data_IF_096873408728
#
_entry.id   IF_096873408728
#
_cell.length_a   1.000
_cell.length_b   1.000
_cell.length_c   1.000
_cell.angle_alpha   90.00
_cell.angle_beta   90.00
_cell.angle_gamma   90.00
#
_symmetry.space_group_name_H-M   'P 1'
#
loop_
_entity.id
_entity.type
_entity.pdbx_description
1 polymer ?
2 polymer ?
3 polymer ?
4 non-polymer ?
5 non-polymer ?
6 water ?
#
# COMPACT_ATOMS: atom_id res chain seq x y z
N UNK A 1 -13.06 -2.42 7.71
CA UNK A 1 -13.71 -1.17 7.38
C UNK A 1 -13.25 -0.02 8.26
N UNK A 2 -12.69 -0.34 9.42
CA UNK A 2 -12.39 0.72 10.35
C UNK A 2 -11.29 0.39 11.30
N UNK A 3 -11.56 0.75 12.56
CA UNK A 3 -10.64 0.55 13.68
C UNK A 3 -10.16 -0.88 13.73
N UNK A 4 -8.86 -1.06 13.95
CA UNK A 4 -8.29 -2.39 13.96
C UNK A 4 -8.61 -3.06 12.66
N UNK A 5 -9.12 -2.23 11.76
CA UNK A 5 -9.47 -2.61 10.44
C UNK A 5 -10.86 -3.22 10.30
N UNK A 6 -10.90 -4.53 10.11
CA UNK A 6 -12.13 -5.26 9.88
C UNK A 6 -12.62 -6.05 11.10
N UNK A 7 -12.89 -7.32 10.86
CA UNK A 7 -13.37 -8.31 11.87
C UNK A 7 -12.60 -9.62 11.70
N UNK A 8 -12.54 -10.03 10.45
CA UNK A 8 -11.76 -11.13 10.01
C UNK A 8 -10.42 -10.53 9.40
N UNK A 9 -10.30 -9.20 9.52
CA UNK A 9 -9.17 -8.49 8.92
C UNK A 9 -7.83 -9.00 9.29
N UNK A 10 -6.88 -8.83 8.34
CA UNK A 10 -5.45 -9.15 8.52
C UNK A 10 -5.13 -10.61 8.66
N UNK A 11 -6.15 -11.51 8.48
CA UNK A 11 -5.94 -12.94 8.58
C UNK A 11 -6.07 -13.59 7.20
N UNK A 12 -4.94 -13.98 6.62
CA UNK A 12 -4.93 -14.50 5.24
C UNK A 12 -5.47 -15.93 5.08
N UNK A 13 -6.38 -16.12 4.10
CA UNK A 13 -6.93 -17.45 3.86
C UNK A 13 -5.90 -18.52 3.62
N UNK A 14 -4.86 -18.21 2.86
CA UNK A 14 -3.86 -19.21 2.51
C UNK A 14 -2.74 -19.34 3.48
N UNK A 15 -2.72 -18.47 4.46
CA UNK A 15 -1.62 -18.47 5.41
C UNK A 15 -2.13 -18.58 6.92
N UNK A 16 -2.41 -17.46 7.61
CA UNK A 16 -2.86 -17.53 9.01
C UNK A 16 -4.02 -18.49 9.26
N UNK A 17 -5.01 -18.46 8.37
CA UNK A 17 -6.20 -19.31 8.49
C UNK A 17 -5.84 -20.79 8.44
N UNK A 18 -4.71 -21.17 7.82
CA UNK A 18 -4.35 -22.60 7.73
C UNK A 18 -3.14 -22.90 8.57
N UNK A 19 -2.71 -21.88 9.28
CA UNK A 19 -1.49 -21.99 10.09
C UNK A 19 -0.22 -22.20 9.24
N UNK A 20 -0.18 -21.56 8.09
CA UNK A 20 1.02 -21.61 7.28
C UNK A 20 1.69 -20.23 7.33
N UNK A 21 3.00 -20.21 7.19
CA UNK A 21 3.81 -18.98 7.19
C UNK A 21 4.33 -18.74 5.83
N UNK A 22 4.49 -17.45 5.48
CA UNK A 22 5.07 -17.10 4.20
C UNK A 22 6.59 -17.16 4.30
N UNK A 23 7.24 -17.15 3.18
CA UNK A 23 8.68 -17.31 3.18
C UNK A 23 9.52 -16.24 3.89
N UNK A 24 9.01 -15.03 4.11
CA UNK A 24 9.86 -14.06 4.78
C UNK A 24 9.23 -13.38 5.99
N UNK A 25 8.06 -13.84 6.40
CA UNK A 25 7.42 -13.18 7.55
C UNK A 25 8.27 -13.24 8.84
N UNK A 26 9.04 -14.32 8.98
CA UNK A 26 9.94 -14.53 10.08
C UNK A 26 10.84 -13.28 10.25
N UNK A 27 11.30 -12.74 9.13
CA UNK A 27 12.15 -11.54 9.10
C UNK A 27 11.52 -10.36 9.90
N UNK A 28 10.25 -10.14 9.69
CA UNK A 28 9.57 -9.07 10.36
C UNK A 28 9.51 -9.37 11.81
N UNK A 29 9.01 -10.53 12.08
CA UNK A 29 8.83 -10.91 13.45
C UNK A 29 10.12 -10.83 14.22
N UNK A 30 11.23 -11.23 13.61
CA UNK A 30 12.51 -11.17 14.32
C UNK A 30 13.00 -9.77 14.60
N UNK A 31 12.52 -8.80 13.86
CA UNK A 31 12.93 -7.42 14.03
C UNK A 31 12.16 -6.76 15.15
N UNK A 32 10.98 -7.30 15.44
CA UNK A 32 10.15 -6.75 16.51
C UNK A 32 10.79 -7.23 17.75
N UNK A 33 12.05 -7.55 17.56
CA UNK A 33 12.85 -8.14 18.56
C UNK A 33 12.29 -9.50 18.95
N UNK A 34 12.10 -10.31 17.89
CA UNK A 34 11.53 -11.66 17.92
C UNK A 34 10.06 -11.70 18.30
N UNK A 35 9.27 -12.28 17.39
CA UNK A 35 7.82 -12.35 17.48
C UNK A 35 7.24 -13.16 18.65
N UNK A 36 5.90 -13.27 18.60
CA UNK A 36 5.06 -13.96 19.58
C UNK A 36 5.61 -15.35 19.89
N UNK B 1 8.95 -2.18 -7.40
CA UNK B 1 9.82 -2.56 -6.28
C UNK B 1 11.21 -2.88 -6.76
N UNK B 2 12.18 -2.21 -6.13
CA UNK B 2 13.62 -2.39 -6.37
C UNK B 2 14.24 -3.30 -5.33
N UNK B 3 14.88 -4.38 -5.81
CA UNK B 3 15.52 -5.36 -4.97
C UNK B 3 14.58 -6.24 -4.14
N UNK B 4 13.36 -6.49 -4.63
CA UNK B 4 12.44 -7.34 -3.92
C UNK B 4 12.48 -8.73 -4.51
N UNK B 5 11.37 -9.40 -4.43
CA UNK B 5 11.25 -10.71 -4.95
C UNK B 5 9.81 -11.02 -5.25
N UNK B 6 9.61 -12.07 -6.03
CA UNK B 6 8.27 -12.48 -6.39
C UNK B 6 7.44 -12.81 -5.15
N UNK B 7 6.24 -12.31 -5.09
CA UNK B 7 5.40 -12.65 -3.95
C UNK B 7 4.86 -14.06 -4.11
N UNK B 8 4.39 -14.67 -3.02
CA UNK B 8 3.74 -15.96 -3.07
C UNK B 8 2.29 -15.75 -3.40
N UNK B 9 1.67 -16.76 -3.98
CA UNK B 9 0.29 -16.62 -4.30
C UNK B 9 -0.51 -16.37 -2.98
N UNK B 10 -1.46 -15.39 -2.99
CA UNK B 10 -2.31 -15.08 -1.84
C UNK B 10 -1.58 -14.42 -0.66
N UNK B 11 -0.39 -13.92 -0.91
CA UNK B 11 0.43 -13.34 0.14
C UNK B 11 -0.06 -11.95 0.62
N UNK B 12 -0.67 -11.18 -0.28
CA UNK B 12 -1.19 -9.84 0.00
C UNK B 12 -2.54 -9.68 -0.65
N UNK B 13 -3.49 -10.39 -0.11
CA UNK B 13 -4.81 -10.46 -0.67
C UNK B 13 -5.57 -9.16 -0.56
N UNK B 14 -4.99 -8.16 0.13
CA UNK B 14 -5.64 -6.84 0.18
C UNK B 14 -5.02 -5.95 -0.94
N UNK B 15 -4.02 -6.48 -1.63
CA UNK B 15 -3.36 -5.68 -2.67
C UNK B 15 -4.32 -5.34 -3.81
N UNK B 16 -4.41 -4.06 -4.16
CA UNK B 16 -5.32 -3.60 -5.22
C UNK B 16 -4.53 -2.89 -6.35
N UNK B 17 -4.95 -3.09 -7.59
CA UNK B 17 -4.36 -2.39 -8.73
C UNK B 17 -5.31 -1.31 -9.25
N UNK B 18 -4.74 -0.13 -9.38
CA UNK B 18 -5.44 1.04 -9.88
C UNK B 18 -5.15 1.11 -11.38
N UNK B 19 -6.21 0.98 -12.12
CA UNK B 19 -6.07 0.78 -13.53
C UNK B 19 -6.81 1.76 -14.39
N UNK B 20 -6.01 2.40 -15.23
CA UNK B 20 -6.50 3.34 -16.18
C UNK B 20 -7.26 2.64 -17.33
N UNK B 21 -8.42 3.15 -17.57
CA UNK B 21 -9.29 2.64 -18.59
C UNK B 21 -8.76 2.86 -20.00
N UNK B 22 -8.19 4.01 -20.24
CA UNK B 22 -7.73 4.30 -21.58
C UNK B 22 -6.89 5.56 -21.66
N UNK B 23 -5.65 5.43 -22.09
CA UNK B 23 -5.04 4.14 -22.39
C UNK B 23 -5.08 3.24 -21.19
N UNK B 24 -4.99 1.94 -21.45
CA UNK B 24 -4.97 0.92 -20.42
C UNK B 24 -3.60 0.86 -19.80
N UNK B 25 -3.50 1.28 -18.55
CA UNK B 25 -2.22 1.25 -17.88
C UNK B 25 -2.36 1.21 -16.38
N UNK B 26 -1.31 0.75 -15.74
CA UNK B 26 -1.21 0.68 -14.31
C UNK B 26 -1.02 2.11 -13.83
N UNK B 27 -1.85 2.58 -12.91
CA UNK B 27 -1.70 3.93 -12.39
C UNK B 27 -0.92 3.96 -11.09
N UNK B 28 -1.36 3.09 -10.16
CA UNK B 28 -0.81 3.05 -8.80
C UNK B 28 -1.22 1.77 -8.11
N UNK B 29 -0.73 1.56 -6.90
CA UNK B 29 -1.22 0.46 -6.07
C UNK B 29 -2.29 1.01 -5.12
N UNK B 30 -2.92 0.15 -4.35
CA UNK B 30 -3.95 0.53 -3.39
C UNK B 30 -4.19 -0.63 -2.47
N UNK B 31 -5.14 -0.47 -1.53
CA UNK B 31 -5.44 -1.52 -0.57
C UNK B 31 -6.94 -1.65 -0.21
N UNK B 32 -7.38 -2.91 -0.03
CA UNK B 32 -8.75 -3.25 0.28
C UNK B 32 -8.92 -3.22 1.82
N UNK B 33 -9.73 -2.29 2.34
CA UNK B 33 -9.92 -2.18 3.79
C UNK B 33 -11.28 -2.71 4.29
N UNK B 34 -12.16 -2.95 3.33
CA UNK B 34 -13.45 -3.61 3.59
C UNK B 34 -14.04 -4.08 2.25
N UNK B 35 -15.25 -4.61 2.27
CA UNK B 35 -15.83 -5.10 1.02
C UNK B 35 -16.25 -3.99 0.06
N UNK B 36 -16.23 -2.77 0.52
CA UNK B 36 -16.65 -1.67 -0.33
C UNK B 36 -15.65 -0.46 -0.39
N UNK B 37 -14.54 -0.52 0.36
CA UNK B 37 -13.61 0.64 0.44
C UNK B 37 -12.17 0.34 0.13
N UNK B 38 -11.60 1.22 -0.71
CA UNK B 38 -10.23 1.11 -1.10
C UNK B 38 -9.46 2.32 -0.62
N UNK B 39 -8.27 2.09 -0.12
CA UNK B 39 -7.35 3.14 0.40
C UNK B 39 -6.18 3.31 -0.52
N UNK B 40 -5.86 4.60 -0.83
CA UNK B 40 -4.70 4.88 -1.72
C UNK B 40 -4.10 6.26 -1.40
N UNK B 41 -3.10 6.66 -2.17
CA UNK B 41 -2.46 7.99 -2.00
C UNK B 41 -3.21 9.04 -2.83
N UNK B 42 -3.48 10.23 -2.21
CA UNK B 42 -4.16 11.32 -2.96
C UNK B 42 -3.43 11.70 -4.30
N UNK B 43 -2.12 11.69 -4.28
CA UNK B 43 -1.37 12.09 -5.45
C UNK B 43 -1.59 11.15 -6.68
N UNK B 44 -2.10 9.96 -6.42
CA UNK B 44 -2.40 9.02 -7.52
C UNK B 44 -3.57 9.55 -8.36
N UNK B 45 -4.40 10.35 -7.73
CA UNK B 45 -5.58 10.87 -8.39
C UNK B 45 -5.51 12.33 -8.77
N UNK B 46 -4.84 13.14 -7.88
CA UNK B 46 -4.78 14.58 -8.05
C UNK B 46 -3.41 15.12 -7.79
N UNK B 47 -2.86 15.70 -8.86
CA UNK B 47 -1.53 16.29 -8.83
C UNK B 47 -1.39 17.34 -9.95
N UNK B 48 -1.96 18.52 -9.68
CA UNK B 48 -2.04 19.63 -10.64
C UNK B 48 -0.75 20.07 -11.34
N UNK B 49 0.37 19.95 -10.65
CA UNK B 49 1.61 20.32 -11.24
C UNK B 49 1.91 19.49 -12.46
N UNK B 50 1.26 18.35 -12.58
CA UNK B 50 1.48 17.42 -13.72
C UNK B 50 0.25 17.27 -14.51
N UNK B 51 -0.67 18.16 -14.25
CA UNK B 51 -1.94 18.12 -14.89
C UNK B 51 -2.74 16.84 -14.57
N UNK B 52 -2.49 16.24 -13.41
CA UNK B 52 -3.19 15.01 -13.06
C UNK B 52 -4.43 15.28 -12.25
N UNK B 53 -5.57 14.86 -12.77
CA UNK B 53 -6.79 15.03 -12.04
C UNK B 53 -7.85 13.98 -12.42
N UNK B 54 -7.60 12.73 -12.02
CA UNK B 54 -8.47 11.59 -12.29
C UNK B 54 -9.80 11.62 -11.62
N UNK B 55 -10.73 11.01 -12.31
CA UNK B 55 -12.09 10.92 -11.89
C UNK B 55 -12.59 9.48 -11.85
N UNK B 56 -13.70 9.28 -11.11
CA UNK B 56 -14.37 7.99 -10.94
C UNK B 56 -14.44 7.23 -12.24
N UNK B 57 -14.94 7.93 -13.22
CA UNK B 57 -15.12 7.37 -14.53
C UNK B 57 -13.86 7.15 -15.32
N UNK B 58 -12.71 7.52 -14.77
CA UNK B 58 -11.47 7.34 -15.51
C UNK B 58 -10.77 6.01 -15.20
N UNK B 59 -11.15 5.43 -14.05
CA UNK B 59 -10.45 4.33 -13.44
C UNK B 59 -11.23 3.08 -13.21
N UNK B 60 -10.43 2.05 -12.99
CA UNK B 60 -10.83 0.74 -12.64
C UNK B 60 -9.96 0.21 -11.52
N UNK B 61 -10.57 -0.55 -10.63
CA UNK B 61 -9.90 -1.20 -9.54
C UNK B 61 -9.87 -2.70 -9.81
N UNK B 62 -8.69 -3.28 -9.84
CA UNK B 62 -8.54 -4.72 -10.01
C UNK B 62 -7.98 -5.38 -8.73
N UNK B 63 -8.79 -6.33 -8.16
CA UNK B 63 -8.49 -7.01 -6.90
C UNK B 63 -8.26 -8.51 -7.05
N UNK B 64 -7.37 -9.03 -6.22
CA UNK B 64 -7.01 -10.44 -6.22
C UNK B 64 -5.97 -10.83 -7.30
N UNK B 65 -5.21 -9.86 -7.82
CA UNK B 65 -4.23 -10.12 -8.88
C UNK B 65 -2.93 -10.64 -8.40
N UNK B 66 -2.25 -11.32 -9.34
CA UNK B 66 -0.90 -11.80 -9.13
C UNK B 66 -0.05 -11.32 -10.30
N UNK B 67 -0.49 -11.73 -11.47
CA UNK B 67 0.13 -11.34 -12.70
C UNK B 67 -0.10 -9.83 -12.97
N UNK B 68 0.99 -9.14 -13.42
CA UNK B 68 0.90 -7.70 -13.73
C UNK B 68 0.01 -7.41 -14.91
N UNK B 69 0.31 -8.05 -16.07
CA UNK B 69 -0.43 -7.72 -17.30
C UNK B 69 -1.61 -8.64 -17.72
N UNK B 70 -1.58 -9.88 -17.28
CA UNK B 70 -2.61 -10.85 -17.67
C UNK B 70 -3.97 -10.63 -17.05
N UNK B 71 -4.98 -10.96 -17.81
CA UNK B 71 -6.29 -10.92 -17.25
C UNK B 71 -6.58 -12.28 -16.58
N UNK B 72 -6.49 -12.28 -15.25
CA UNK B 72 -6.59 -13.48 -14.44
C UNK B 72 -7.97 -14.08 -14.27
N UNK B 73 -8.44 -14.69 -15.35
CA UNK B 73 -9.78 -15.29 -15.41
C UNK B 73 -10.15 -16.20 -14.19
N UNK B 74 -11.35 -15.96 -13.68
CA UNK B 74 -11.85 -16.69 -12.56
C UNK B 74 -11.12 -16.42 -11.25
N UNK B 75 -10.19 -15.45 -11.24
CA UNK B 75 -9.42 -15.15 -10.02
C UNK B 75 -9.63 -13.73 -9.56
N UNK B 76 -9.24 -12.82 -10.41
CA UNK B 76 -9.37 -11.41 -10.16
C UNK B 76 -10.79 -10.92 -10.34
N UNK B 77 -11.05 -9.81 -9.64
CA UNK B 77 -12.31 -9.08 -9.72
C UNK B 77 -12.02 -7.62 -10.11
N UNK B 78 -12.84 -7.11 -11.06
CA UNK B 78 -12.75 -5.74 -11.54
C UNK B 78 -13.94 -4.95 -11.06
N UNK B 79 -13.70 -3.78 -10.48
CA UNK B 79 -14.81 -2.98 -9.92
C UNK B 79 -14.75 -1.57 -10.35
N UNK B 80 -15.91 -0.99 -10.30
CA UNK B 80 -16.11 0.38 -10.65
C UNK B 80 -16.26 1.24 -9.44
N UNK B 81 -15.80 2.46 -9.58
CA UNK B 81 -15.81 3.42 -8.50
C UNK B 81 -17.06 4.18 -8.42
N UNK B 82 -17.58 4.29 -7.20
CA UNK B 82 -18.75 5.07 -6.92
C UNK B 82 -18.38 6.52 -6.52
N UNK B 83 -17.35 6.67 -5.71
CA UNK B 83 -16.95 7.99 -5.24
C UNK B 83 -15.54 8.06 -4.74
N UNK B 84 -14.85 9.13 -5.07
CA UNK B 84 -13.51 9.36 -4.60
C UNK B 84 -13.50 10.44 -3.54
N UNK B 85 -12.72 10.23 -2.51
CA UNK B 85 -12.57 11.23 -1.44
C UNK B 85 -11.13 11.46 -1.12
N UNK B 86 -10.70 12.68 -1.34
CA UNK B 86 -9.34 13.12 -1.03
C UNK B 86 -9.32 13.89 0.29
N UNK B 87 -8.28 13.72 1.06
CA UNK B 87 -8.17 14.51 2.29
C UNK B 87 -8.30 16.05 2.00
N UNK B 88 -9.20 16.72 2.69
CA UNK B 88 -9.45 18.14 2.46
C UNK B 88 -8.23 18.98 2.66
N UNK B 89 -7.24 18.48 3.40
CA UNK B 89 -6.03 19.24 3.60
C UNK B 89 -4.82 18.67 2.95
N UNK B 90 -4.97 17.76 1.98
CA UNK B 90 -3.82 17.23 1.23
C UNK B 90 -2.99 18.44 0.63
N UNK B 91 -1.69 18.45 0.85
CA UNK B 91 -0.84 19.55 0.44
C UNK B 91 0.05 19.23 -0.78
N UNK B 92 -0.57 19.28 -1.95
CA UNK B 92 0.12 19.01 -3.20
C UNK B 92 0.97 20.17 -3.62
N UNK B 93 0.79 21.31 -3.02
CA UNK B 93 1.67 22.45 -3.42
C UNK B 93 3.05 22.39 -2.85
N UNK B 94 3.19 21.85 -1.66
CA UNK B 94 4.50 21.81 -1.07
C UNK B 94 5.12 20.45 -0.88
N UNK B 95 4.59 19.64 0.03
CA UNK B 95 5.31 18.43 0.39
C UNK B 95 4.51 17.12 0.44
N UNK B 96 3.31 17.11 -0.16
CA UNK B 96 2.47 15.89 -0.16
C UNK B 96 1.98 15.54 1.25
N UNK B 97 1.92 16.53 2.11
CA UNK B 97 1.44 16.26 3.45
C UNK B 97 -0.04 15.79 3.41
N UNK B 98 -0.33 14.78 4.19
CA UNK B 98 -1.68 14.19 4.18
C UNK B 98 -1.98 13.56 2.85
N UNK B 99 -1.07 12.77 2.37
CA UNK B 99 -1.27 12.16 1.05
C UNK B 99 -2.14 10.87 1.19
N UNK B 100 -3.45 11.08 1.21
CA UNK B 100 -4.35 9.99 1.43
C UNK B 100 -5.71 10.22 0.75
N UNK B 101 -6.33 9.10 0.33
CA UNK B 101 -7.61 9.12 -0.34
C UNK B 101 -8.33 7.79 -0.20
N UNK B 102 -9.64 7.92 -0.14
CA UNK B 102 -10.56 6.79 -0.08
C UNK B 102 -11.41 6.71 -1.35
N UNK B 103 -11.64 5.45 -1.78
CA UNK B 103 -12.50 5.11 -2.91
C UNK B 103 -13.55 4.09 -2.52
N UNK B 104 -14.79 4.50 -2.69
CA UNK B 104 -15.96 3.68 -2.43
C UNK B 104 -16.39 2.91 -3.71
N UNK B 105 -16.37 1.57 -3.62
CA UNK B 105 -16.71 0.70 -4.76
C UNK B 105 -18.15 0.79 -5.19
N UNK B 106 -18.39 0.62 -6.47
CA UNK B 106 -19.75 0.65 -6.91
C UNK B 106 -20.55 -0.44 -6.23
N UNK B 107 -19.93 -1.58 -6.01
CA UNK B 107 -20.56 -2.70 -5.29
C UNK B 107 -19.52 -3.52 -4.55
N UNK B 108 -19.95 -4.11 -3.47
CA UNK B 108 -19.08 -4.90 -2.62
C UNK B 108 -18.47 -6.00 -3.38
N UNK B 109 -17.26 -6.30 -3.07
CA UNK B 109 -16.54 -7.36 -3.70
C UNK B 109 -16.66 -8.58 -2.80
N UNK B 110 -16.67 -9.77 -3.35
CA UNK B 110 -16.74 -10.90 -2.48
C UNK B 110 -15.36 -11.45 -2.20
N UNK B 111 -15.13 -11.83 -0.94
CA UNK B 111 -13.86 -12.36 -0.48
C UNK B 111 -13.63 -13.75 -0.99
N UNK B 112 -12.36 -14.13 -1.05
CA UNK B 112 -11.98 -15.42 -1.55
C UNK B 112 -10.62 -15.69 -1.03
N UNK B 113 -10.00 -16.76 -1.51
CA UNK B 113 -8.67 -17.11 -1.08
C UNK B 113 -7.64 -16.01 -1.45
N UNK B 114 -7.96 -15.24 -2.52
CA UNK B 114 -7.04 -14.25 -3.08
C UNK B 114 -7.41 -12.79 -2.79
N UNK B 115 -8.56 -12.60 -2.18
CA UNK B 115 -9.15 -11.32 -1.92
C UNK B 115 -9.64 -11.23 -0.46
N UNK B 116 -8.97 -10.39 0.34
CA UNK B 116 -9.27 -10.28 1.76
C UNK B 116 -8.71 -8.95 2.31
N UNK B 117 -9.46 -8.25 3.17
CA UNK B 117 -9.04 -6.94 3.66
C UNK B 117 -7.96 -6.95 4.76
N UNK B 118 -7.20 -5.89 4.80
CA UNK B 118 -6.19 -5.70 5.84
C UNK B 118 -6.81 -4.85 7.01
N UNK B 119 -6.25 -4.94 8.22
CA UNK B 119 -6.73 -4.13 9.34
C UNK B 119 -6.11 -2.72 9.36
N UNK B 120 -6.86 -1.77 9.94
CA UNK B 120 -6.41 -0.38 10.19
C UNK B 120 -5.93 -0.33 11.60
N UNK B 121 -4.83 0.32 11.83
CA UNK B 121 -4.27 0.34 13.14
C UNK B 121 -5.09 1.07 14.16
N UNK B 122 -4.92 0.58 15.37
CA UNK B 122 -5.46 1.18 16.58
C UNK B 122 -4.30 1.94 17.29
N UNK B 123 -4.67 2.84 18.18
CA UNK B 123 -3.69 3.61 18.89
C UNK B 123 -2.56 2.78 19.51
N UNK B 124 -2.91 1.70 20.13
CA UNK B 124 -1.92 0.87 20.80
C UNK B 124 -1.13 -0.01 19.85
N UNK B 125 -1.73 -0.35 18.75
CA UNK B 125 -0.99 -1.12 17.81
C UNK B 125 0.11 -0.19 17.25
N UNK B 126 -0.28 1.02 16.86
CA UNK B 126 0.68 1.97 16.33
C UNK B 126 1.83 2.21 17.28
N UNK B 127 1.45 2.50 18.50
CA UNK B 127 2.45 2.75 19.50
C UNK B 127 3.40 1.61 19.63
N UNK B 128 2.92 0.41 19.59
CA UNK B 128 3.87 -0.67 19.77
C UNK B 128 4.77 -0.98 18.62
N UNK B 129 4.26 -0.87 17.41
CA UNK B 129 4.99 -1.34 16.24
C UNK B 129 5.78 -0.32 15.49
N UNK B 130 5.32 0.90 15.51
CA UNK B 130 5.96 1.97 14.73
C UNK B 130 7.19 2.49 15.44
N UNK B 131 8.25 1.67 15.39
CA UNK B 131 9.50 1.95 16.05
C UNK B 131 10.71 1.74 15.15
N UNK B 132 11.73 2.64 15.32
CA UNK B 132 12.92 2.54 14.50
C UNK B 132 13.60 1.18 14.63
N UNK B 133 13.87 0.52 13.48
CA UNK B 133 14.46 -0.80 13.52
C UNK B 133 13.44 -1.89 13.14
N UNK B 134 12.15 -1.61 13.44
CA UNK B 134 11.09 -2.56 13.11
C UNK B 134 10.86 -2.62 11.62
N UNK B 135 10.75 -3.83 11.10
CA UNK B 135 10.50 -3.99 9.69
C UNK B 135 9.04 -4.08 9.35
N UNK B 136 8.75 -3.57 8.18
CA UNK B 136 7.46 -3.56 7.56
C UNK B 136 7.63 -4.11 6.17
N UNK B 137 6.52 -4.22 5.41
CA UNK B 137 6.55 -4.84 4.12
C UNK B 137 5.82 -4.01 3.11
N UNK B 138 6.44 -3.90 1.92
CA UNK B 138 5.84 -3.13 0.82
C UNK B 138 5.62 -4.01 -0.39
N UNK B 139 4.52 -3.80 -1.08
CA UNK B 139 4.25 -4.61 -2.25
C UNK B 139 3.81 -3.77 -3.44
N UNK B 140 4.02 -4.30 -4.67
CA UNK B 140 3.58 -3.56 -5.86
C UNK B 140 4.11 -4.09 -7.20
N UNK B 141 3.56 -3.54 -8.27
CA UNK B 141 3.90 -3.91 -9.65
C UNK B 141 4.73 -2.83 -10.35
N UNK B 142 5.29 -1.92 -9.55
CA UNK B 142 6.10 -0.82 -10.07
C UNK B 142 7.40 -1.31 -10.63
N UNK B 143 8.17 -0.37 -11.18
CA UNK B 143 9.45 -0.67 -11.78
C UNK B 143 10.42 -1.37 -10.89
N UNK B 144 11.29 -2.14 -11.55
CA UNK B 144 12.37 -2.85 -10.89
C UNK B 144 13.66 -2.00 -10.70
N UNK B 145 13.72 -0.87 -11.38
CA UNK B 145 14.90 0.03 -11.36
C UNK B 145 14.46 1.46 -11.65
N UNK B 146 15.28 2.45 -11.19
CA UNK B 146 14.99 3.91 -11.41
C UNK B 146 14.90 4.28 -12.90
N UNK B 147 15.84 3.73 -13.68
CA UNK B 147 15.96 3.86 -15.14
C UNK B 147 16.74 2.65 -15.67
N UNK B 148 15.94 1.72 -16.09
CA UNK B 148 16.14 0.37 -16.51
C UNK B 148 16.29 0.28 -18.02
N UNK B 155 13.58 -2.81 -15.25
CA UNK B 155 12.47 -3.11 -16.13
C UNK B 155 11.13 -3.13 -15.38
N UNK B 156 10.27 -4.05 -15.81
CA UNK B 156 8.95 -4.24 -15.22
C UNK B 156 8.71 -5.70 -14.89
N UNK B 157 8.21 -5.96 -13.65
CA UNK B 157 7.99 -7.33 -13.18
C UNK B 157 6.87 -8.03 -13.93
N UNK B 158 6.88 -9.35 -13.88
CA UNK B 158 5.81 -10.10 -14.50
C UNK B 158 4.76 -10.40 -13.47
N UNK B 159 5.20 -10.47 -12.24
CA UNK B 159 4.34 -10.83 -11.14
C UNK B 159 4.54 -9.85 -9.94
N UNK B 160 3.58 -9.82 -8.99
CA UNK B 160 3.66 -8.95 -7.84
C UNK B 160 4.98 -9.13 -7.08
N UNK B 161 5.61 -7.99 -6.70
CA UNK B 161 6.93 -8.00 -6.00
C UNK B 161 6.79 -7.67 -4.52
N UNK B 162 7.77 -8.03 -3.73
CA UNK B 162 7.68 -7.81 -2.29
C UNK B 162 9.03 -7.49 -1.66
N UNK B 163 9.03 -6.64 -0.67
CA UNK B 163 10.27 -6.34 -0.02
C UNK B 163 10.01 -5.87 1.42
N UNK B 164 10.85 -6.34 2.35
CA UNK B 164 10.77 -5.95 3.77
C UNK B 164 11.80 -4.83 4.12
N UNK B 165 11.33 -3.74 4.71
CA UNK B 165 12.17 -2.58 5.03
C UNK B 165 12.02 -2.13 6.47
N UNK B 166 13.09 -1.67 7.02
CA UNK B 166 13.10 -1.18 8.39
C UNK B 166 12.62 0.27 8.51
N UNK B 167 11.91 0.57 9.59
CA UNK B 167 11.48 1.96 9.86
C UNK B 167 12.71 2.77 10.30
N UNK B 168 12.81 4.02 9.89
CA UNK B 168 13.99 4.83 10.21
C UNK B 168 13.70 5.99 11.22
N UNK B 169 14.71 6.29 12.09
CA UNK B 169 14.66 7.38 13.09
C UNK B 169 14.34 8.71 12.39
N UNK B 170 13.39 9.46 12.95
CA UNK B 170 12.96 10.74 12.41
C UNK B 170 14.10 11.71 12.01
N UNK B 171 15.13 11.83 12.85
CA UNK B 171 16.25 12.74 12.55
C UNK B 171 17.06 12.35 11.34
N UNK B 172 17.27 11.04 11.14
CA UNK B 172 17.94 10.57 9.97
C UNK B 172 17.10 10.86 8.72
N UNK B 173 15.76 10.66 8.84
CA UNK B 173 14.83 10.97 7.74
C UNK B 173 14.97 12.44 7.32
N UNK B 174 14.84 13.32 8.32
CA UNK B 174 14.92 14.79 8.08
C UNK B 174 16.29 15.23 7.42
N UNK B 175 17.38 14.63 7.86
CA UNK B 175 18.71 15.02 7.36
C UNK B 175 19.06 14.50 5.98
N UNK B 176 18.13 13.75 5.38
CA UNK B 176 18.38 13.10 4.10
C UNK B 176 17.76 13.84 2.98
N UNK B 177 16.96 14.85 3.31
CA UNK B 177 16.26 15.58 2.26
C UNK B 177 16.15 17.04 2.55
N UNK B 178 15.80 17.78 1.52
CA UNK B 178 15.53 19.19 1.73
C UNK B 178 14.04 19.48 1.80
N UNK B 179 13.21 18.43 1.62
CA UNK B 179 11.75 18.60 1.72
C UNK B 179 11.32 18.70 3.18
N UNK B 180 10.37 19.56 3.45
CA UNK B 180 9.83 19.69 4.84
C UNK B 180 8.96 18.43 5.30
N UNK B 181 9.49 17.66 6.24
CA UNK B 181 8.83 16.47 6.79
C UNK B 181 7.78 16.87 7.86
N UNK B 182 6.65 16.14 7.93
CA UNK B 182 5.63 16.40 8.96
C UNK B 182 5.40 15.15 9.79
N UNK B 183 4.62 15.35 10.84
CA UNK B 183 4.20 14.30 11.73
C UNK B 183 3.27 13.31 11.01
N UNK B 184 2.74 13.67 9.81
CA UNK B 184 1.85 12.80 9.03
C UNK B 184 2.61 11.85 8.11
N UNK B 185 3.90 11.76 8.33
CA UNK B 185 4.78 10.94 7.51
C UNK B 185 5.78 10.21 8.32
N UNK B 186 6.29 9.13 7.74
CA UNK B 186 7.42 8.40 8.32
C UNK B 186 8.29 7.92 7.17
N UNK B 187 9.56 7.57 7.46
CA UNK B 187 10.45 7.07 6.39
C UNK B 187 10.97 5.70 6.70
N UNK B 188 11.37 5.01 5.67
CA UNK B 188 11.89 3.67 5.84
C UNK B 188 12.85 3.29 4.76
N UNK B 189 13.73 2.35 5.10
CA UNK B 189 14.73 1.87 4.19
C UNK B 189 16.00 1.50 4.89
N UNK B 190 16.89 0.78 4.19
CA UNK B 190 18.17 0.46 4.77
C UNK B 190 19.11 1.70 4.67
N UNK B 191 20.12 1.73 5.56
CA UNK B 191 21.20 2.71 5.60
C UNK B 191 22.29 2.20 4.67
N UNK B 192 22.98 3.12 3.98
CA UNK B 192 24.01 2.79 2.97
C UNK B 192 25.03 1.82 3.51
N UNK B 193 25.17 1.93 4.81
CA UNK B 193 25.98 1.15 5.71
C UNK B 193 25.53 -0.33 5.78
N UNK B 194 24.20 -0.51 6.00
CA UNK B 194 23.51 -1.78 6.25
C UNK B 194 23.77 -2.95 5.28
N UNK B 195 24.21 -2.65 4.06
CA UNK B 195 24.43 -3.73 3.13
C UNK B 195 23.14 -4.59 2.93
N UNK B 196 22.06 -3.90 2.54
CA UNK B 196 20.77 -4.46 2.22
C UNK B 196 20.03 -3.34 1.59
N UNK B 197 19.41 -3.57 0.45
CA UNK B 197 18.73 -2.49 -0.26
C UNK B 197 17.30 -2.76 -0.42
N UNK B 198 16.69 -1.92 -1.23
CA UNK B 198 15.31 -2.07 -1.55
C UNK B 198 14.54 -0.80 -1.36
N UNK B 199 13.49 -0.68 -2.17
CA UNK B 199 12.66 0.49 -2.11
C UNK B 199 11.44 0.31 -3.04
N UNK B 200 10.45 1.20 -2.88
CA UNK B 200 9.38 1.28 -3.78
C UNK B 200 9.88 2.09 -4.98
N UNK B 201 9.14 2.08 -6.03
CA UNK B 201 9.50 2.86 -7.22
C UNK B 201 8.25 3.25 -8.03
N UNK B 202 8.48 3.88 -9.18
CA UNK B 202 7.38 4.23 -10.05
C UNK B 202 6.38 3.06 -10.23
N UNK B 203 5.08 3.37 -10.09
CA UNK B 203 4.00 2.37 -10.24
C UNK B 203 3.59 1.78 -8.90
N UNK B 204 4.44 1.89 -7.87
CA UNK B 204 4.16 1.34 -6.55
C UNK B 204 3.40 2.30 -5.66
N UNK B 205 3.46 3.61 -6.00
CA UNK B 205 2.74 4.68 -5.25
C UNK B 205 1.34 4.27 -4.83
N UNK B 206 0.91 4.72 -3.66
CA UNK B 206 -0.42 4.44 -3.23
C UNK B 206 -0.58 3.04 -2.64
N UNK B 207 0.43 2.21 -2.78
CA UNK B 207 0.36 0.86 -2.21
C UNK B 207 0.57 0.84 -0.68
N UNK B 208 0.46 -0.36 -0.09
CA UNK B 208 0.51 -0.49 1.38
C UNK B 208 1.82 -0.81 1.96
N UNK B 209 2.03 -0.26 3.15
CA UNK B 209 3.18 -0.63 3.92
C UNK B 209 2.58 -1.36 5.14
N UNK B 210 2.84 -2.63 5.32
CA UNK B 210 2.15 -3.34 6.38
C UNK B 210 3.07 -3.96 7.35
N UNK B 211 2.48 -4.32 8.50
CA UNK B 211 3.17 -4.97 9.60
C UNK B 211 2.29 -6.07 10.22
N UNK B 212 2.95 -7.12 10.73
CA UNK B 212 2.24 -8.24 11.38
C UNK B 212 2.33 -8.14 12.91
N UNK B 213 1.19 -8.02 13.57
CA UNK B 213 1.20 -7.94 15.01
C UNK B 213 1.64 -9.26 15.64
N UNK B 214 2.64 -9.18 16.58
CA UNK B 214 3.10 -10.35 17.31
C UNK B 214 2.13 -10.67 18.47
N UNK B 215 1.14 -9.76 18.72
CA UNK B 215 0.12 -9.96 19.76
C UNK B 215 -1.04 -10.78 19.28
N UNK B 216 -1.57 -10.45 18.11
CA UNK B 216 -2.75 -11.14 17.68
C UNK B 216 -2.63 -11.79 16.31
N UNK B 217 -1.43 -11.72 15.71
CA UNK B 217 -1.18 -12.36 14.39
C UNK B 217 -1.83 -11.72 13.18
N UNK B 218 -2.40 -10.56 13.34
CA UNK B 218 -3.05 -9.91 12.24
C UNK B 218 -2.12 -8.96 11.50
N UNK B 219 -2.39 -8.78 10.20
CA UNK B 219 -1.64 -7.82 9.41
C UNK B 219 -2.33 -6.45 9.48
N UNK B 220 -1.56 -5.40 9.76
CA UNK B 220 -2.04 -4.02 9.87
C UNK B 220 -1.37 -3.09 8.83
N UNK B 221 -2.16 -2.19 8.23
CA UNK B 221 -1.55 -1.24 7.31
C UNK B 221 -1.08 0.02 8.05
N UNK B 222 0.21 0.16 8.22
CA UNK B 222 0.74 1.33 8.91
C UNK B 222 0.98 2.56 8.01
N UNK B 223 1.39 2.30 6.73
CA UNK B 223 1.72 3.38 5.80
C UNK B 223 1.17 3.17 4.40
N UNK B 224 1.17 4.27 3.65
CA UNK B 224 0.87 4.29 2.20
C UNK B 224 2.09 4.82 1.49
N UNK B 225 2.51 4.17 0.40
CA UNK B 225 3.67 4.64 -0.43
C UNK B 225 3.39 6.05 -0.97
N UNK B 226 4.18 7.05 -0.51
CA UNK B 226 3.91 8.44 -0.86
C UNK B 226 4.91 9.10 -1.77
N UNK B 227 6.15 9.23 -1.28
CA UNK B 227 7.17 9.84 -2.06
C UNK B 227 8.56 9.40 -1.72
N UNK B 228 9.47 9.72 -2.64
CA UNK B 228 10.87 9.40 -2.51
C UNK B 228 11.65 9.97 -3.70
N UNK B 229 12.91 10.32 -3.45
CA UNK B 229 13.80 10.92 -4.45
C UNK B 229 14.57 9.85 -5.17
N UNK B 230 14.03 9.48 -6.34
CA UNK B 230 14.59 8.36 -7.11
C UNK B 230 14.15 7.06 -6.44
N UNK B 231 14.81 5.95 -6.78
CA UNK B 231 14.50 4.67 -6.19
C UNK B 231 15.73 3.96 -5.69
N UNK B 232 15.72 3.58 -4.43
CA UNK B 232 16.81 2.82 -3.88
C UNK B 232 18.15 3.56 -3.96
N UNK B 233 18.09 4.87 -3.78
CA UNK B 233 19.32 5.64 -3.77
C UNK B 233 20.03 5.54 -2.41
N UNK B 234 21.35 5.47 -2.43
CA UNK B 234 22.11 5.44 -1.17
C UNK B 234 21.96 6.75 -0.45
N UNK B 235 21.66 6.67 0.84
CA UNK B 235 21.49 7.88 1.65
C UNK B 235 20.09 8.51 1.53
N UNK B 236 19.21 7.91 0.69
CA UNK B 236 17.83 8.38 0.55
C UNK B 236 16.89 7.32 1.14
N UNK B 237 15.66 7.72 1.46
CA UNK B 237 14.67 6.81 2.02
C UNK B 237 13.33 6.97 1.38
N UNK B 238 12.45 6.04 1.67
CA UNK B 238 11.10 6.19 1.18
C UNK B 238 10.25 6.83 2.27
N UNK B 239 9.33 7.71 1.85
CA UNK B 239 8.37 8.37 2.74
C UNK B 239 7.02 7.81 2.56
N UNK B 240 6.34 7.62 3.68
CA UNK B 240 5.01 7.01 3.68
C UNK B 240 4.00 7.83 4.44
N UNK B 241 2.78 7.82 3.99
CA UNK B 241 1.73 8.45 4.75
C UNK B 241 1.45 7.65 6.06
N UNK B 242 1.32 8.37 7.16
CA UNK B 242 1.09 7.83 8.54
C UNK B 242 -0.36 7.56 8.77
N UNK B 243 -0.76 6.35 8.44
CA UNK B 243 -2.15 5.97 8.42
C UNK B 243 -2.84 6.25 9.75
N UNK B 244 -2.21 5.81 10.79
CA UNK B 244 -2.84 6.02 12.06
C UNK B 244 -3.17 7.48 12.35
N UNK B 245 -2.26 8.39 12.04
CA UNK B 245 -2.49 9.82 12.31
C UNK B 245 -3.66 10.35 11.58
N UNK B 246 -4.08 9.62 10.58
CA UNK B 246 -5.18 10.06 9.77
C UNK B 246 -6.45 9.20 9.96
N UNK B 247 -6.38 8.26 10.88
CA UNK B 247 -7.49 7.36 11.11
C UNK B 247 -8.81 8.07 11.32
N UNK B 248 -8.79 9.12 12.08
CA UNK B 248 -10.04 9.82 12.34
C UNK B 248 -10.67 10.37 11.06
N UNK B 249 -9.88 10.86 10.15
CA UNK B 249 -10.53 11.29 8.97
C UNK B 249 -11.15 10.06 8.23
N UNK B 250 -10.45 8.94 8.24
CA UNK B 250 -10.95 7.73 7.56
C UNK B 250 -12.36 7.36 8.09
N UNK B 251 -12.42 7.17 9.44
CA UNK B 251 -13.69 6.81 10.15
C UNK B 251 -14.81 7.75 9.79
N UNK B 252 -14.49 8.98 9.88
CA UNK B 252 -15.39 10.02 9.55
C UNK B 252 -16.01 9.84 8.19
N UNK B 253 -15.18 9.60 7.19
CA UNK B 253 -15.71 9.42 5.85
C UNK B 253 -16.51 8.12 5.68
N UNK B 254 -15.98 7.05 6.17
CA UNK B 254 -16.68 5.82 6.05
C UNK B 254 -18.05 5.91 6.78
N UNK B 255 -18.07 6.56 7.96
CA UNK B 255 -19.33 6.64 8.66
C UNK B 255 -20.34 7.61 8.12
N UNK B 256 -19.88 8.70 7.59
CA UNK B 256 -20.78 9.66 7.04
C UNK B 256 -21.24 9.30 5.63
N UNK B 257 -20.61 8.27 5.02
CA UNK B 257 -20.92 7.96 3.62
C UNK B 257 -21.15 6.51 3.27
N UNK B 258 -21.10 5.56 4.21
CA UNK B 258 -21.36 4.16 3.82
C UNK B 258 -20.61 3.07 4.59
N UNK B 259 -19.46 2.67 4.06
CA UNK B 259 -18.66 1.57 4.61
C UNK B 259 -19.02 0.31 3.86
N UNK C 1 1.12 -3.31 -23.05
CA UNK C 1 1.58 -4.61 -22.62
C UNK C 1 0.48 -5.35 -21.88
N UNK C 2 -0.59 -4.65 -21.57
CA UNK C 2 -1.68 -5.20 -20.81
C UNK C 2 -2.60 -6.07 -21.62
N UNK C 3 -2.87 -7.26 -21.13
CA UNK C 3 -3.81 -8.10 -21.80
C UNK C 3 -5.24 -7.53 -21.73
N UNK C 4 -5.99 -7.69 -22.81
CA UNK C 4 -7.36 -7.21 -22.94
C UNK C 4 -8.31 -7.71 -21.84
N UNK C 5 -8.99 -6.74 -21.17
CA UNK C 5 -9.93 -7.05 -20.12
C UNK C 5 -11.33 -7.10 -20.69
N UNK C 6 -12.18 -7.91 -20.11
CA UNK C 6 -13.54 -8.00 -20.59
C UNK C 6 -14.21 -6.64 -20.77
N UNK C 7 -15.04 -6.53 -21.81
CA UNK C 7 -15.74 -5.28 -22.17
C UNK C 7 -16.83 -4.86 -21.17
N UNK C 8 -17.36 -5.82 -20.43
CA UNK C 8 -18.35 -5.53 -19.39
C UNK C 8 -17.82 -4.54 -18.37
N UNK C 10 -15.58 -2.09 -19.25
CA UNK C 10 -15.31 -0.79 -19.85
C UNK C 10 -16.63 -0.05 -20.12
#
# INVERSE_FOLDING_TARGET
TFGSGEADCGLRPLFEKKSLEDKTERELLESYIDGR
IVEGSDAEIGMSPWQVMLFRKSPQELLCGASLISDRWVLTAAHCLLYPPWDKNFTENDLLVRIGKHSRTRYERNIEKISMLEKIYIHPRYNWRENLDRDIALMKLKKPVAFSDYIHPVCLPDRETAASLLQAGYKGRVTGWGNLKETWTANVGKGQPSVLQVVNLPIVERPVCKDSTRIRITDNMFCAGYKPDEGKRGDACEGDSGGPFVMKSPFNNRWYQMGIVSWGEGCDRDGKYGFYTHVFRLKKWIQKVIDQFGE
DFEEIPEEXL
#
